data_IF_458675147734
#
_entry.id   IF_458675147734
#
_cell.length_a   1.000
_cell.length_b   1.000
_cell.length_c   1.000
_cell.angle_alpha   90.00
_cell.angle_beta   90.00
_cell.angle_gamma   90.00
#
_symmetry.space_group_name_H-M   'P 1'
#
loop_
_entity.id
_entity.type
_entity.pdbx_description
1 polymer ?
#
# COMPACT_ATOMS: atom_id res chain seq x y z
N UNK A 1 -16.06 -26.26 -6.73
CA UNK A 1 -15.49 -25.21 -6.73
C UNK A 1 -15.18 -24.17 -5.92
N UNK A 2 -14.46 -24.56 -5.13
CA UNK A 2 -13.93 -23.28 -3.37
C UNK A 2 -13.64 -22.09 -4.28
N UNK A 3 -14.25 -21.14 -4.40
CA UNK A 3 -14.33 -19.79 -4.37
C UNK A 3 -12.65 -19.03 -3.88
N UNK A 4 -11.59 -18.93 -4.49
CA UNK A 4 -10.31 -18.17 -4.35
C UNK A 4 -10.71 -17.28 -4.05
N UNK A 5 -11.27 -16.52 -3.25
CA UNK A 5 -11.68 -14.90 -2.94
C UNK A 5 -10.66 -14.72 -1.91
N UNK A 6 -10.11 -13.55 -2.56
CA UNK A 6 -9.70 -12.55 -1.34
C UNK A 6 -10.52 -12.20 -0.11
N UNK A 7 -9.92 -12.53 1.32
CA UNK A 7 -11.11 -12.54 2.65
C UNK A 7 -11.44 -10.56 2.48
N UNK A 8 -12.53 -10.25 3.01
CA UNK A 8 -13.22 -9.31 2.71
C UNK A 8 -12.41 -8.03 3.65
N UNK A 9 -11.90 -8.64 4.87
CA UNK A 9 -10.84 -7.33 5.57
C UNK A 9 -9.64 -7.49 4.80
N UNK A 10 -9.53 -8.45 3.47
CA UNK A 10 -7.79 -7.62 3.05
C UNK A 10 -8.39 -7.02 1.94
N UNK A 11 -9.49 -7.26 1.27
CA UNK A 11 -10.70 -6.30 0.09
C UNK A 11 -10.21 -4.67 0.75
N UNK A 12 -11.11 -4.83 2.25
CA UNK A 12 -11.17 -3.51 2.46
C UNK A 12 -9.80 -2.59 3.05
N UNK A 13 -8.56 -3.46 3.84
CA UNK A 13 -7.64 -2.50 3.75
C UNK A 13 -6.91 -2.21 2.42
N UNK A 14 -6.88 -3.13 1.63
CA UNK A 14 -6.10 -2.67 0.35
C UNK A 14 -7.18 -1.90 -0.45
N UNK A 15 -8.43 -1.60 -0.45
CA UNK A 15 -8.99 -0.08 -0.76
C UNK A 15 -8.83 0.40 -0.03
N UNK A 16 -8.35 0.64 0.98
CA UNK A 16 -8.19 2.14 2.27
C UNK A 16 -6.93 2.36 1.50
N UNK A 17 -5.49 1.42 1.36
CA UNK A 17 -4.24 1.48 0.81
C UNK A 17 -4.42 2.55 -0.46
N UNK A 18 -5.70 2.38 -1.23
CA UNK A 18 -5.81 2.66 -2.51
C UNK A 18 -6.23 4.26 -2.46
N UNK A 19 -7.32 4.86 -1.54
CA UNK A 19 -7.39 5.51 -1.04
C UNK A 19 -6.54 6.73 -0.37
N UNK A 20 -5.26 6.14 0.79
CA UNK A 20 -4.44 6.61 1.00
C UNK A 20 -3.19 7.08 0.26
N UNK A 21 -2.98 6.20 -0.59
CA UNK A 21 -1.96 6.32 -2.06
C UNK A 21 -2.65 7.69 -2.43
N UNK A 22 -3.34 7.78 -3.09
CA UNK A 22 -4.13 8.82 -3.21
C UNK A 22 -4.46 10.01 -3.02
N UNK A 23 -4.39 10.45 -1.39
CA UNK A 23 -4.68 11.31 -0.32
C UNK A 23 -3.13 11.76 -0.63
N UNK A 24 -2.52 10.73 -0.52
CA UNK A 24 -0.36 11.36 0.11
C UNK A 24 -0.34 11.74 -1.35
N UNK A 25 -0.41 11.13 -2.03
CA UNK A 25 -0.07 11.76 -4.04
C UNK A 25 -0.36 13.16 -4.40
N UNK A 26 -1.65 13.49 -3.23
CA UNK A 26 -2.48 15.06 -3.74
C UNK A 26 -2.18 16.09 -2.52
N UNK A 27 -2.14 15.36 -1.23
CA UNK A 27 -1.79 16.46 0.29
C UNK A 27 -1.12 16.39 0.82
N UNK A 28 0.09 15.48 0.66
CA UNK A 28 1.43 15.35 1.50
C UNK A 28 2.01 17.01 1.36
N UNK A 29 1.62 17.50 2.79
CA UNK A 29 2.81 18.78 2.30
C UNK A 29 4.26 17.83 2.93
N UNK A 30 4.98 18.26 1.65
CA UNK A 30 6.42 17.24 1.49
C UNK A 30 6.55 16.58 0.44
N UNK A 31 5.83 16.28 -0.98
CA UNK A 31 6.26 15.85 -2.01
C UNK A 31 6.05 14.10 -1.60
N UNK A 32 5.37 13.61 -0.99
CA UNK A 32 5.63 12.18 -1.89
C UNK A 32 4.64 11.84 -3.02
N UNK A 33 5.11 10.61 -3.97
CA UNK A 33 3.95 9.82 -4.64
C UNK A 33 4.17 8.98 -3.94
N UNK A 34 3.30 7.74 -4.37
CA UNK A 34 2.18 6.59 -4.10
C UNK A 34 1.87 6.07 -5.51
N UNK A 35 2.21 4.46 -5.61
CA UNK A 35 2.14 3.54 -6.64
C UNK A 35 1.72 2.65 -5.67
N UNK A 36 0.37 2.30 -6.39
CA UNK A 36 -0.08 0.78 -6.13
C UNK A 36 -0.31 -0.43 -7.25
N UNK A 37 0.17 -0.89 -6.92
CA UNK A 37 -0.12 -2.01 -8.12
C UNK A 37 -0.82 -3.32 -7.65
N UNK A 38 -1.50 -3.80 -8.57
CA UNK A 38 -2.26 -5.12 -8.59
C UNK A 38 -2.29 -6.21 -9.27
N UNK A 39 -1.10 -7.30 -8.67
CA UNK A 39 -1.30 -8.54 -9.66
C UNK A 39 -2.36 -9.83 -9.17
N UNK A 40 -3.15 -9.74 -10.27
CA UNK A 40 -4.30 -10.75 -10.08
C UNK A 40 -4.26 -11.71 -10.18
N UNK A 41 -2.72 -12.51 -11.23
CA UNK A 41 -2.46 -13.87 -10.83
C UNK A 41 -2.05 -14.42 -9.85
N UNK A 42 -0.74 -13.50 -9.01
CA UNK A 42 0.02 -13.71 -8.26
C UNK A 42 -0.97 -13.61 -6.65
N UNK A 43 -2.15 -13.00 -6.81
CA UNK A 43 -2.94 -11.95 -6.05
C UNK A 43 -2.21 -10.98 -4.79
N UNK A 44 -1.17 -10.66 -5.75
CA UNK A 44 0.09 -9.86 -5.03
C UNK A 44 -0.45 -8.12 -5.10
N UNK A 45 -0.52 -7.64 -3.71
CA UNK A 45 -0.39 -6.29 -3.84
C UNK A 45 0.96 -5.64 -3.92
N UNK A 46 1.50 -4.54 -4.31
CA UNK A 46 2.52 -4.00 -4.58
C UNK A 46 2.12 -2.38 -4.11
N UNK A 47 2.98 -1.62 -3.18
CA UNK A 47 2.63 -0.52 -2.85
C UNK A 47 4.51 0.12 -2.78
N UNK A 48 4.35 1.13 -3.73
CA UNK A 48 5.70 1.74 -3.55
C UNK A 48 5.66 3.56 -3.09
N UNK A 49 6.67 4.15 -2.47
CA UNK A 49 6.16 5.28 -1.77
C UNK A 49 7.86 5.81 -2.23
N UNK A 50 7.56 6.79 -2.89
CA UNK A 50 9.21 8.01 -2.82
C UNK A 50 8.84 9.25 -2.62
N UNK A 51 9.58 9.69 -2.90
CA UNK A 51 9.79 11.52 -3.19
C UNK A 51 9.36 11.54 -4.65
N UNK A 52 8.50 12.98 -4.35
CA UNK A 52 7.60 13.49 -5.50
C UNK A 52 8.66 14.08 -6.47
N UNK A 53 10.02 14.65 -5.46
CA UNK A 53 11.35 16.01 -6.22
C UNK A 53 12.09 14.34 -7.15
N UNK A 54 11.89 13.39 -6.61
CA UNK A 54 13.01 12.24 -7.25
C UNK A 54 12.13 11.21 -8.17
N UNK A 55 10.96 11.30 -8.84
CA UNK A 55 10.09 10.77 -10.00
C UNK A 55 10.82 10.40 -11.23
N UNK A 56 11.70 10.89 -11.67
CA UNK A 56 12.67 11.33 -12.79
C UNK A 56 13.70 11.20 -12.63
N UNK A 57 14.40 10.72 -11.01
CA UNK A 57 15.96 10.33 -10.76
C UNK A 57 15.91 8.16 -10.68
N UNK A 58 15.98 8.37 -11.62
CA UNK A 58 16.17 6.72 -11.81
C UNK A 58 17.43 5.99 -10.28
N UNK A 59 18.16 6.84 -10.02
CA UNK A 59 18.86 6.24 -8.87
C UNK A 59 18.45 6.65 -7.52
N UNK A 60 17.09 7.42 -7.47
CA UNK A 60 16.24 7.91 -6.23
C UNK A 60 15.78 6.40 -5.49
N UNK A 61 16.01 6.33 -3.93
CA UNK A 61 15.47 4.89 -2.96
C UNK A 61 14.08 5.30 -2.51
N UNK A 62 13.29 4.41 -3.28
CA UNK A 62 11.75 4.25 -3.22
C UNK A 62 11.66 3.06 -1.98
N UNK A 63 10.49 3.32 -1.12
CA UNK A 63 10.22 2.09 0.08
C UNK A 63 9.24 1.24 -0.57
N UNK A 64 9.27 -0.06 -1.22
CA UNK A 64 8.52 -1.06 -2.13
C UNK A 64 8.21 -2.01 -1.10
N UNK A 65 6.77 -1.83 -0.55
CA UNK A 65 6.55 -3.38 0.11
C UNK A 65 5.51 -4.06 -0.87
N UNK A 66 5.48 -5.52 -0.68
CA UNK A 66 4.85 -6.67 -1.58
C UNK A 66 3.89 -7.50 -0.38
N UNK A 67 2.69 -7.09 -0.68
CA UNK A 67 2.00 -8.28 0.64
C UNK A 67 1.17 -9.41 -1.11
N UNK A 68 1.62 -11.02 -0.76
CA UNK A 68 1.07 -11.88 -0.79
C UNK A 68 -0.54 -11.52 -0.30
N UNK A 69 -1.28 -11.77 -1.01
CA UNK A 69 -2.91 -11.66 -0.56
C UNK A 69 -3.27 -13.54 -0.21
N UNK A 70 -3.97 -13.79 0.56
CA UNK A 70 -5.07 -15.04 0.68
C UNK A 70 -5.82 -15.23 -0.72
N UNK A 71 -4.94 -16.32 -1.02
CA UNK A 71 -4.96 -18.00 -0.52
C UNK A 71 -3.22 -17.78 -1.25
N UNK A 72 -2.25 -17.05 -2.11
CA UNK A 72 -1.37 -17.12 -2.79
C UNK A 72 -0.19 -16.60 -1.54
N UNK A 73 -0.70 -16.21 -0.01
CA UNK A 73 0.45 -16.22 0.60
C UNK A 73 1.58 -17.19 0.94
N UNK A 74 2.71 -16.99 0.72
CA UNK A 74 4.17 -17.49 0.80
C UNK A 74 4.40 -17.29 1.95
N UNK A 75 4.28 -16.50 2.88
CA UNK A 75 4.62 -16.60 4.27
C UNK A 75 3.88 -16.74 5.18
N UNK A 76 4.14 -17.22 6.85
CA UNK A 76 3.07 -17.45 7.77
C UNK A 76 2.68 -15.95 7.86
N UNK A 77 3.38 -14.72 7.69
CA UNK A 77 3.15 -13.56 8.63
C UNK A 77 1.63 -13.02 7.31
N UNK A 78 1.06 -12.60 8.95
CA UNK A 78 -0.36 -12.48 8.62
C UNK A 78 -0.47 -11.49 7.34
N UNK A 79 -1.09 -11.23 6.15
CA UNK A 79 -1.07 -10.79 5.04
C UNK A 79 -2.18 -9.41 5.74
N UNK A 80 -2.92 -9.84 6.03
CA UNK A 80 -3.85 -8.31 6.51
C UNK A 80 -3.16 -7.65 7.86
N UNK A 81 -1.70 -7.72 8.27
CA UNK A 81 -1.43 -7.41 9.48
C UNK A 81 -0.27 -7.01 8.63
N UNK A 82 0.35 -7.26 7.40
CA UNK A 82 1.32 -6.02 6.52
C UNK A 82 0.43 -5.26 5.62
N UNK A 83 -0.46 -5.78 5.73
CA UNK A 83 -1.72 -4.37 4.74
C UNK A 83 -1.97 -3.29 5.34
N UNK A 84 -2.14 -3.42 7.37
CA UNK A 84 -2.68 -2.32 7.98
C UNK A 84 -0.95 -1.61 8.50
N UNK A 85 -0.32 -2.52 8.55
CA UNK A 85 1.25 -1.63 9.20
C UNK A 85 1.46 -0.81 7.58
N UNK A 86 1.08 -1.61 6.54
CA UNK A 86 1.40 -0.17 5.19
C UNK A 86 -0.13 0.95 5.07
N UNK A 87 -0.85 0.50 5.71
CA UNK A 87 -2.14 1.88 5.66
C UNK A 87 -1.57 3.08 7.08
N UNK A 88 -0.92 2.42 8.31
CA UNK A 88 -0.58 3.24 8.97
C UNK A 88 0.54 4.28 8.51
N UNK A 89 1.31 2.98 8.00
CA UNK A 89 2.67 3.90 7.68
C UNK A 89 2.83 5.16 6.33
N UNK A 90 1.16 5.32 5.12
CA UNK A 90 0.84 6.26 4.55
C UNK A 90 0.03 7.34 5.22
N UNK A 91 -0.65 6.89 6.19
CA UNK A 91 -1.50 7.87 7.20
C UNK A 91 -0.70 8.48 7.73
N UNK A 92 0.65 8.20 8.05
CA UNK A 92 1.54 9.56 9.01
C UNK A 92 2.37 10.05 7.97
N UNK A 93 1.81 10.06 6.31
CA UNK A 93 2.54 10.74 5.10
C UNK A 93 1.80 11.74 5.03
N UNK A 94 0.38 11.51 5.53
CA UNK A 94 -0.87 12.62 5.54
C UNK A 94 -0.17 13.96 6.63
N UNK A 95 -0.49 15.33 5.79
CA UNK A 95 -0.49 16.37 7.04
C UNK A 95 -1.20 15.94 8.24
N UNK A 96 -1.25 15.95 9.31
CA UNK A 96 -1.47 16.54 10.11
C UNK A 96 -2.71 15.37 10.54
N UNK A 97 -2.63 13.98 10.32
CA UNK A 97 -3.94 13.33 11.49
C UNK A 97 -3.33 13.34 12.97
N UNK A 98 -2.88 14.98 13.14
CA UNK A 98 -2.60 15.26 14.85
C UNK A 98 -3.63 15.61 15.58
N UNK A 99 -4.12 14.83 16.09
CA UNK A 99 -5.05 15.47 17.43
C UNK A 99 -6.71 16.52 17.23
N UNK A 100 -7.10 16.03 16.88
CA UNK A 100 -8.52 16.55 17.71
C UNK A 100 -8.21 16.81 19.25
#
# INVERSE_FOLDING_TARGET
>A
MSRCQIPQDHRDVSAHIQALALAVSTHSQGGHWVSVDFSGMLLQLNVTVGRRSDLHNPTAVSKTYSVYLPPCQRAPHDALEQLQAIARDLEALLPGVVAA
#
